data_IF_849973559336
#
_entry.id   IF_849973559336
#
_cell.length_a   1.000
_cell.length_b   1.000
_cell.length_c   1.000
_cell.angle_alpha   90.00
_cell.angle_beta   90.00
_cell.angle_gamma   90.00
#
_symmetry.space_group_name_H-M   'P 1'
#
loop_
_entity.id
_entity.type
_entity.pdbx_description
1 polymer ?
#
# COMPACT_ATOMS: atom_id res chain seq x y z
N UNK A 1 3.21 -15.56 -15.47
CA UNK A 1 4.29 -15.82 -15.11
C UNK A 1 4.80 -16.86 -14.78
N UNK A 2 4.30 -16.97 -12.87
CA UNK A 2 5.07 -18.15 -12.60
C UNK A 2 4.97 -19.62 -12.71
N UNK A 3 3.33 -19.81 -13.49
CA UNK A 3 3.17 -20.76 -14.33
C UNK A 3 4.40 -21.12 -15.49
N UNK A 4 4.83 -20.09 -16.23
CA UNK A 4 5.73 -20.67 -17.09
C UNK A 4 7.53 -20.31 -16.60
N UNK A 5 7.42 -20.42 -15.24
CA UNK A 5 8.84 -20.31 -14.41
C UNK A 5 9.58 -18.93 -14.42
N UNK A 6 8.58 -18.10 -14.66
CA UNK A 6 9.30 -16.79 -14.22
C UNK A 6 9.20 -16.09 -13.18
N UNK A 7 10.27 -15.74 -12.61
CA UNK A 7 10.28 -14.33 -11.52
C UNK A 7 9.51 -13.48 -12.08
N UNK A 8 9.07 -13.19 -10.27
CA UNK A 8 7.68 -11.67 -10.65
C UNK A 8 8.48 -10.49 -9.77
N UNK A 9 8.96 -9.14 -10.31
CA UNK A 9 8.54 -7.97 -10.10
C UNK A 9 7.44 -7.35 -10.00
N UNK A 10 6.64 -6.88 -9.16
CA UNK A 10 5.42 -6.29 -8.71
C UNK A 10 5.05 -5.02 -7.94
N UNK A 11 4.74 -4.04 -8.69
CA UNK A 11 4.89 -2.56 -8.01
C UNK A 11 3.63 -3.22 -7.00
N UNK A 12 3.63 -2.22 -6.15
CA UNK A 12 2.81 -1.77 -4.79
C UNK A 12 1.46 -0.95 -5.18
N UNK A 13 0.30 -0.97 -4.63
CA UNK A 13 0.21 -2.49 -4.17
C UNK A 13 0.24 -3.61 -4.99
N UNK A 14 0.27 -4.58 -4.35
CA UNK A 14 0.73 -6.06 -5.37
C UNK A 14 -1.24 -6.29 -5.99
N UNK A 15 -1.93 -5.63 -5.12
CA UNK A 15 -3.43 -6.36 -5.94
C UNK A 15 -4.53 -5.32 -5.33
N UNK A 16 -5.79 -5.39 -5.78
CA UNK A 16 -6.62 -4.05 -5.67
C UNK A 16 -7.76 -4.83 -4.50
N UNK A 17 -7.65 -5.90 -4.43
CA UNK A 17 -8.90 -6.47 -3.29
C UNK A 17 -7.18 -7.90 -2.54
N UNK A 18 -8.29 -8.04 -1.63
CA UNK A 18 -7.97 -8.70 -0.61
C UNK A 18 -7.64 -10.63 -1.13
N UNK A 19 -8.80 -10.86 -1.38
CA UNK A 19 -8.48 -12.47 -2.50
C UNK A 19 -7.78 -11.88 -3.77
N UNK A 20 -7.51 -10.76 -4.08
CA UNK A 20 -6.44 -10.99 -5.29
C UNK A 20 -5.12 -11.07 -4.97
N UNK A 21 -4.36 -10.60 -3.74
CA UNK A 21 -3.40 -10.91 -2.84
C UNK A 21 -3.22 -12.15 -1.92
N UNK A 22 -4.20 -12.94 -2.08
CA UNK A 22 -4.31 -14.12 -1.50
C UNK A 22 -4.10 -15.20 -2.53
N UNK A 23 -4.37 -14.50 -3.76
CA UNK A 23 -4.19 -15.56 -4.90
C UNK A 23 -2.72 -15.11 -5.84
N UNK A 24 -2.16 -14.33 -5.09
CA UNK A 24 -1.01 -14.14 -5.65
C UNK A 24 -0.09 -14.82 -4.67
N UNK A 25 0.07 -14.84 -3.51
CA UNK A 25 0.26 -15.74 -2.14
C UNK A 25 0.57 -17.27 -2.85
N UNK A 26 -1.06 -17.86 -3.36
CA UNK A 26 -1.46 -19.11 -3.28
C UNK A 26 -0.42 -19.82 -4.96
N UNK A 27 -0.50 -18.81 -5.56
CA UNK A 27 -0.04 -19.02 -6.81
C UNK A 27 1.56 -19.15 -6.52
N UNK A 28 2.43 -18.36 -5.96
CA UNK A 28 3.95 -18.15 -5.32
C UNK A 28 4.18 -19.85 -4.91
N UNK A 29 3.54 -19.99 -3.48
CA UNK A 29 3.66 -21.69 -3.44
C UNK A 29 3.51 -22.61 -4.03
N UNK A 30 2.07 -22.45 -4.85
CA UNK A 30 1.86 -23.29 -5.91
C UNK A 30 2.60 -24.06 -6.96
N UNK A 31 4.09 -22.81 -7.66
CA UNK A 31 4.39 -22.93 -8.73
C UNK A 31 6.41 -22.77 -8.21
N UNK A 32 6.24 -22.48 -6.93
CA UNK A 32 7.54 -22.12 -5.92
C UNK A 32 8.43 -20.83 -6.90
N UNK A 33 7.79 -20.10 -6.93
CA UNK A 33 8.53 -19.08 -7.89
C UNK A 33 9.00 -17.90 -7.01
N UNK A 34 9.59 -16.93 -7.45
CA UNK A 34 10.18 -15.90 -6.50
C UNK A 34 9.51 -14.78 -6.97
N UNK A 35 8.72 -14.58 -6.33
CA UNK A 35 8.09 -13.09 -6.37
C UNK A 35 8.71 -11.98 -5.21
N UNK A 36 8.68 -10.69 -5.85
CA UNK A 36 9.00 -9.50 -4.67
C UNK A 36 7.94 -8.49 -5.31
N UNK A 37 7.86 -7.30 -4.13
CA UNK A 37 7.59 -6.62 -4.42
C UNK A 37 7.78 -5.41 -4.24
N UNK A 38 7.76 -4.11 -5.23
CA UNK A 38 7.39 -2.86 -5.26
C UNK A 38 8.24 -2.02 -3.67
N UNK A 39 8.75 -2.54 -2.90
CA UNK A 39 8.42 -2.04 -1.13
C UNK A 39 10.23 -1.17 -1.00
N UNK A 40 10.48 -0.77 -2.22
CA UNK A 40 11.80 -0.15 -2.09
C UNK A 40 12.65 0.87 -0.92
N UNK A 41 11.71 1.00 0.33
CA UNK A 41 11.93 1.74 1.43
C UNK A 41 12.60 1.01 1.89
N UNK A 42 12.58 -0.27 2.71
CA UNK A 42 13.36 -1.11 3.60
C UNK A 42 14.99 -1.73 2.82
N UNK A 43 15.17 -1.17 1.43
CA UNK A 43 16.23 -1.95 1.28
C UNK A 43 17.37 -0.01 1.11
N UNK A 44 16.42 0.84 1.51
CA UNK A 44 17.37 1.92 1.81
C UNK A 44 18.34 2.25 2.55
N UNK A 45 19.89 2.88 2.67
CA UNK A 45 20.57 2.43 3.49
C UNK A 45 20.12 3.42 5.25
N UNK A 46 19.32 4.58 4.84
CA UNK A 46 18.86 4.94 6.49
C UNK A 46 17.98 3.94 7.30
N UNK A 47 17.45 3.26 6.12
CA UNK A 47 16.33 2.09 7.30
C UNK A 47 17.08 0.94 7.76
N UNK A 48 18.11 0.57 6.35
CA UNK A 48 19.00 -0.02 6.85
C UNK A 48 20.25 -0.07 8.45
N UNK A 49 20.35 1.20 8.58
CA UNK A 49 21.13 2.33 9.57
C UNK A 49 20.26 2.17 10.78
N UNK A 50 19.30 2.24 10.69
CA UNK A 50 17.94 2.61 11.59
C UNK A 50 17.69 1.16 12.34
N UNK A 51 17.81 0.36 11.36
CA UNK A 51 17.57 -1.52 11.84
C UNK A 51 19.10 -1.73 12.76
N UNK A 52 20.19 -1.04 12.71
CA UNK A 52 21.01 -1.08 13.57
C UNK A 52 20.75 -0.62 14.58
N UNK A 53 20.36 0.60 15.11
CA UNK A 53 20.44 1.13 15.81
C UNK A 53 18.72 0.45 16.80
N UNK A 54 17.97 -0.08 15.89
CA UNK A 54 17.15 -0.72 17.17
C UNK A 54 17.65 -2.24 17.91
N UNK A 55 18.30 -2.75 17.27
CA UNK A 55 19.20 -4.00 17.24
C UNK A 55 20.18 -3.84 18.38
N UNK A 56 20.64 -2.64 18.44
CA UNK A 56 21.79 -2.26 20.01
C UNK A 56 21.11 -2.24 20.88
N UNK A 57 19.85 -2.37 20.87
CA UNK A 57 18.64 -2.18 21.96
C UNK A 57 18.95 -0.99 23.02
N UNK A 58 19.72 0.49 22.21
CA UNK A 58 19.79 1.49 23.04
C UNK A 58 18.47 2.46 22.88
N UNK A 59 17.43 2.05 22.06
CA UNK A 59 15.71 2.51 22.74
C UNK A 59 15.26 1.70 23.82
N UNK A 60 15.44 0.36 25.15
CA UNK A 60 15.09 -0.01 25.73
C UNK A 60 13.59 -0.72 24.85
N UNK A 61 13.08 -0.73 25.92
CA UNK A 61 11.68 -1.65 25.52
C UNK A 61 10.64 -0.96 24.13
N UNK A 62 10.79 -1.07 23.30
CA UNK A 62 9.60 -0.89 22.33
C UNK A 62 8.33 -1.55 22.16
N UNK A 63 7.44 -0.67 22.77
CA UNK A 63 5.94 -1.17 23.82
C UNK A 63 4.90 -0.78 22.01
N UNK A 64 5.42 0.57 21.26
CA UNK A 64 4.37 1.29 20.21
C UNK A 64 5.03 1.71 19.46
N UNK A 65 4.73 1.84 18.07
CA UNK A 65 4.68 2.12 16.74
C UNK A 65 4.12 2.54 16.10
N UNK A 66 4.71 4.46 16.21
CA UNK A 66 3.31 5.63 15.52
C UNK A 66 3.89 5.70 14.41
N UNK A 67 2.91 5.66 13.09
CA UNK A 67 3.41 6.12 11.90
C UNK A 67 2.60 7.03 11.73
N UNK A 68 2.89 8.28 10.93
CA UNK A 68 2.25 9.50 10.23
C UNK A 68 2.46 9.30 8.85
N UNK A 69 1.31 10.13 8.09
CA UNK A 69 0.83 10.97 6.64
C UNK A 69 0.34 11.98 6.84
N UNK A 70 1.38 12.64 6.76
CA UNK A 70 0.95 14.48 6.82
C UNK A 70 0.68 14.40 5.03
N UNK A 71 -0.17 14.23 4.24
CA UNK A 71 -0.34 14.38 3.28
C UNK A 71 -1.46 15.13 3.06
N UNK A 72 -2.43 15.70 2.85
CA UNK A 72 -3.69 16.40 2.56
C UNK A 72 -4.03 16.35 0.87
N UNK A 73 -5.13 15.47 0.69
CA UNK A 73 -5.44 15.11 -0.61
C UNK A 73 -6.33 15.64 -0.62
N UNK A 74 -7.05 16.43 0.25
CA UNK A 74 -8.91 17.38 0.01
C UNK A 74 -9.09 18.88 0.89
N UNK A 75 -9.81 19.38 0.27
CA UNK A 75 -10.42 19.29 -0.41
C UNK A 75 -10.46 19.15 -2.36
N UNK A 76 -10.85 18.21 -2.76
CA UNK A 76 -10.78 19.04 -4.55
C UNK A 76 -12.55 18.80 -5.20
N UNK A 77 -12.36 19.87 -5.62
CA UNK A 77 -13.94 19.86 -6.22
C UNK A 77 -13.91 18.87 -7.70
N UNK A 78 -15.34 18.77 -7.91
CA UNK A 78 -15.16 18.02 -9.56
C UNK A 78 -14.97 18.69 -10.26
N UNK A 79 -14.31 17.84 -11.17
CA UNK A 79 -13.91 18.13 -12.48
C UNK A 79 -14.58 17.74 -13.50
N UNK A 80 -15.36 18.03 -14.60
CA UNK A 80 -16.11 17.69 -15.43
C UNK A 80 -15.15 16.92 -16.56
N UNK A 81 -15.85 15.90 -17.15
CA UNK A 81 -15.12 14.55 -17.72
C UNK A 81 -14.82 15.42 -19.56
N UNK A 82 -13.74 15.19 -19.87
CA UNK A 82 -13.57 15.32 -21.18
C UNK A 82 -12.87 14.48 -22.09
N UNK A 83 -12.90 14.63 -23.40
CA UNK A 83 -12.74 14.15 -24.33
C UNK A 83 -10.97 13.31 -24.23
N UNK A 84 -10.71 12.06 -24.68
CA UNK A 84 -9.79 11.02 -24.54
C UNK A 84 -8.34 11.88 -25.51
N UNK A 85 -7.19 12.24 -24.34
CA UNK A 85 -6.10 13.22 -25.46
C UNK A 85 -5.44 12.14 -26.25
N UNK A 86 -5.78 12.49 -27.87
CA UNK A 86 -5.31 11.97 -28.71
C UNK A 86 -3.78 11.34 -28.36
N UNK A 87 -2.70 11.23 -27.81
CA UNK A 87 -1.46 10.67 -27.74
C UNK A 87 -1.87 9.79 -26.26
N UNK A 88 -3.34 9.05 -25.75
CA UNK A 88 -3.47 8.36 -24.42
C UNK A 88 -4.06 7.08 -24.93
N UNK A 89 -3.99 5.99 -24.85
CA UNK A 89 -4.74 4.76 -24.96
C UNK A 89 -5.52 4.47 -23.83
N UNK A 90 -6.39 5.36 -23.77
CA UNK A 90 -7.32 4.85 -22.32
C UNK A 90 -7.37 3.45 -21.52
N UNK A 91 -8.17 3.04 -23.18
CA UNK A 91 -8.82 1.36 -22.65
C UNK A 91 -7.52 0.79 -22.20
N UNK A 92 -6.18 1.07 -22.76
CA UNK A 92 -4.80 -0.16 -21.67
C UNK A 92 -4.81 0.75 -20.60
N UNK A 93 -5.09 1.92 -20.32
CA UNK A 93 -4.99 2.52 -18.94
C UNK A 93 -5.62 2.00 -17.99
N UNK A 94 -7.23 1.68 -18.38
CA UNK A 94 -7.88 1.39 -18.08
C UNK A 94 -8.09 0.04 -17.58
N UNK A 95 -7.53 -0.98 -17.80
CA UNK A 95 -7.06 -2.48 -18.18
C UNK A 95 -8.25 -2.98 -17.50
N UNK A 96 -8.46 -3.92 -16.58
CA UNK A 96 -9.32 -4.48 -15.79
C UNK A 96 -10.61 -3.15 -15.29
N UNK A 97 -10.29 -2.38 -15.35
CA UNK A 97 -11.36 -1.02 -14.15
C UNK A 97 -12.22 -1.01 -14.88
N UNK A 98 -13.60 -0.93 -14.43
CA UNK A 98 -14.76 -0.54 -14.84
C UNK A 98 -14.58 0.92 -16.01
N UNK A 99 -15.23 1.09 -17.33
CA UNK A 99 -15.06 1.34 -18.46
C UNK A 99 -15.66 2.94 -17.80
N UNK A 100 -15.39 3.95 -17.51
CA UNK A 100 -15.96 5.18 -17.07
C UNK A 100 -15.58 6.86 -18.40
N UNK A 101 -15.99 7.35 -18.41
CA UNK A 101 -15.68 8.47 -19.79
C UNK A 101 -14.22 8.86 -18.96
N UNK A 102 -13.59 9.48 -19.64
CA UNK A 102 -12.22 9.75 -19.06
C UNK A 102 -12.21 11.47 -18.47
N UNK A 103 -11.27 11.41 -17.44
CA UNK A 103 -11.66 12.69 -16.74
C UNK A 103 -10.16 12.97 -16.07
N UNK A 104 -9.48 13.91 -16.91
CA UNK A 104 -8.15 14.23 -16.66
C UNK A 104 -7.78 14.28 -15.03
N UNK A 105 -8.74 14.59 -13.99
CA UNK A 105 -8.35 14.38 -12.31
C UNK A 105 -7.78 13.10 -11.80
N UNK A 106 -9.26 12.80 -12.34
CA UNK A 106 -9.55 11.10 -12.03
C UNK A 106 -7.90 10.24 -13.31
N UNK A 107 -7.88 10.38 -13.92
CA UNK A 107 -6.11 9.87 -14.40
C UNK A 107 -4.88 10.37 -14.29
N UNK A 108 -4.86 11.22 -13.12
CA UNK A 108 -3.71 11.94 -12.89
C UNK A 108 -3.43 11.71 -11.17
N UNK A 109 -5.06 11.92 -10.48
CA UNK A 109 -5.41 11.65 -9.17
C UNK A 109 -5.90 10.07 -9.27
N UNK A 110 -5.35 9.15 -9.71
CA UNK A 110 -6.31 7.60 -9.62
C UNK A 110 -6.17 7.13 -8.45
N UNK A 111 -5.58 7.30 -7.27
CA UNK A 111 -4.92 6.69 -5.92
C UNK A 111 -6.68 7.15 -5.24
N UNK A 112 -6.87 8.34 -5.58
CA UNK A 112 -8.41 9.05 -4.98
C UNK A 112 -9.71 8.04 -5.29
N UNK A 113 -9.39 7.23 -5.97
CA UNK A 113 -10.89 6.17 -6.48
C UNK A 113 -10.52 4.78 -6.58
N UNK A 114 -11.75 4.48 -6.10
CA UNK A 114 -11.72 2.89 -5.88
C UNK A 114 -11.35 1.68 -7.33
N UNK A 115 -11.46 2.28 -8.65
CA UNK A 115 -11.57 1.15 -9.53
C UNK A 115 -10.19 1.19 -10.00
N UNK A 116 -9.31 2.42 -9.06
CA UNK A 116 -7.66 2.18 -9.44
C UNK A 116 -6.94 2.08 -8.54
N UNK A 117 -7.55 2.24 -6.90
CA UNK A 117 -6.17 2.64 -5.97
C UNK A 117 -7.18 2.53 -4.25
N UNK A 118 -6.77 2.30 -3.43
CA UNK A 118 -7.49 2.68 -2.09
C UNK A 118 -6.55 3.87 -1.54
N UNK A 119 -6.92 4.73 -2.29
CA UNK A 119 -6.16 5.59 -1.74
C UNK A 119 -4.63 5.83 -0.49
N UNK A 120 -4.84 6.68 0.77
CA UNK A 120 -3.26 7.14 0.80
C UNK A 120 -2.98 5.69 1.66
N UNK A 121 -3.83 5.34 2.14
CA UNK A 121 -3.24 3.63 2.93
C UNK A 121 -2.65 2.83 2.50
N UNK A 122 -3.19 2.92 0.65
CA UNK A 122 -2.52 1.64 -0.03
C UNK A 122 -1.69 2.02 -1.09
N UNK A 123 -0.86 3.45 -0.86
CA UNK A 123 0.02 4.53 -1.91
C UNK A 123 0.89 4.53 -1.07
N UNK A 124 1.08 5.46 0.42
CA UNK A 124 2.28 5.62 1.41
C UNK A 124 1.81 4.69 2.37
N UNK A 125 0.56 4.94 3.04
CA UNK A 125 0.84 3.29 4.15
C UNK A 125 1.55 1.97 4.14
N UNK A 126 1.42 1.62 3.13
CA UNK A 126 1.70 0.61 2.75
C UNK A 126 3.22 0.15 3.03
N UNK A 127 3.98 1.67 2.65
CA UNK A 127 5.58 1.65 2.73
C UNK A 127 5.97 1.93 4.21
N UNK A 128 5.03 2.68 4.72
CA UNK A 128 5.24 2.64 6.11
C UNK A 128 5.42 1.88 7.19
N UNK A 129 3.98 0.80 7.03
CA UNK A 129 3.62 -0.57 7.22
C UNK A 129 4.63 -1.57 7.29
N UNK A 130 5.27 -1.55 5.95
CA UNK A 130 6.34 -2.37 5.66
C UNK A 130 7.75 -2.30 6.64
N UNK A 131 8.10 -0.83 6.22
CA UNK A 131 8.99 -0.39 7.24
C UNK A 131 8.90 -0.58 9.21
N UNK A 132 7.74 -0.68 9.30
CA UNK A 132 7.64 -0.78 10.96
C UNK A 132 7.42 -2.27 10.93
N UNK A 133 7.01 -3.55 10.45
CA UNK A 133 7.10 -4.67 10.55
C UNK A 133 8.75 -4.74 10.35
N UNK A 134 9.59 -4.54 9.33
CA UNK A 134 11.16 -4.74 9.49
C UNK A 134 11.80 -4.12 10.37
N UNK A 135 11.60 -3.02 11.51
CA UNK A 135 11.88 -2.75 12.16
C UNK A 135 11.89 -3.47 13.35
N UNK A 136 10.18 -4.19 13.55
CA UNK A 136 9.88 -4.97 14.51
C UNK A 136 10.53 -6.04 14.33
N UNK A 137 10.51 -6.77 12.95
CA UNK A 137 11.68 -7.79 13.23
C UNK A 137 13.35 -7.72 13.70
N UNK A 138 13.68 -6.43 12.87
CA UNK A 138 14.86 -6.01 13.63
C UNK A 138 14.82 -6.60 15.30
N UNK A 139 13.94 -6.14 15.38
CA UNK A 139 14.01 -6.09 17.31
C UNK A 139 13.72 -7.28 17.76
N UNK A 140 13.25 -8.59 17.24
CA UNK A 140 12.91 -9.61 17.21
C UNK A 140 11.77 -9.51 18.29
N UNK A 141 10.42 -8.63 18.16
CA UNK A 141 9.11 -8.40 18.31
C UNK A 141 7.97 -8.95 17.41
N UNK A 142 8.59 -9.23 16.15
CA UNK A 142 7.55 -9.87 15.52
C UNK A 142 8.09 -10.68 14.23
N UNK A 143 7.71 -12.28 14.83
CA UNK A 143 7.96 -13.05 13.76
C UNK A 143 7.35 -13.80 12.40
N UNK A 144 5.96 -12.91 12.77
CA UNK A 144 4.44 -12.65 11.88
C UNK A 144 5.31 -11.63 10.74
N UNK A 145 4.02 -12.10 9.77
CA UNK A 145 4.22 -10.73 8.81
C UNK A 145 3.31 -9.58 8.29
N UNK A 146 1.97 -10.25 9.56
CA UNK A 146 0.73 -9.97 9.70
C UNK A 146 -0.18 -9.78 11.28
N UNK A 147 -0.61 -8.64 11.15
CA UNK A 147 -1.33 -8.31 13.02
C UNK A 147 -2.13 -8.99 12.78
N UNK A 148 -2.30 -9.95 14.20
CA UNK A 148 -3.42 -10.62 14.75
C UNK A 148 -4.96 -9.65 14.57
N UNK A 149 -4.92 -8.58 14.32
CA UNK A 149 -6.48 -7.80 14.29
C UNK A 149 -6.07 -6.57 14.30
N UNK A 150 -6.98 -5.52 13.11
CA UNK A 150 -6.61 -4.45 12.56
C UNK A 150 -8.31 -4.00 12.83
N UNK A 151 -7.99 -2.26 13.44
CA UNK A 151 -8.89 -1.47 13.14
C UNK A 151 -9.34 -0.31 12.87
N UNK A 152 -9.98 0.09 11.43
CA UNK A 152 -9.75 1.00 11.21
C UNK A 152 -10.59 2.21 11.10
N UNK A 153 -10.87 3.73 11.52
CA UNK A 153 -11.59 4.39 11.33
C UNK A 153 -11.23 5.68 10.55
N UNK A 154 -12.39 5.85 9.23
CA UNK A 154 -11.89 6.82 8.25
C UNK A 154 -13.10 8.09 8.62
N UNK A 155 -12.73 8.93 7.69
CA UNK A 155 -13.32 10.23 7.17
C UNK A 155 -12.94 10.33 5.92
N UNK A 156 -14.61 11.07 5.00
CA UNK A 156 -14.28 11.18 3.72
C UNK A 156 -15.13 12.45 4.19
N UNK A 157 -14.52 13.63 3.56
CA UNK A 157 -15.08 15.05 3.05
C UNK A 157 -16.19 15.41 2.07
N UNK A 158 -17.25 15.42 2.36
CA UNK A 158 -18.98 14.93 1.35
C UNK A 158 -18.23 16.36 0.00
N UNK A 159 -17.21 16.77 0.46
CA UNK A 159 -16.89 18.11 -1.02
C UNK A 159 -16.10 17.32 -1.82
N UNK A 160 -15.42 16.39 -1.08
CA UNK A 160 -13.85 15.86 -2.19
C UNK A 160 -14.38 14.97 -2.97
N UNK A 161 -14.14 15.45 -4.34
CA UNK A 161 -14.27 14.53 -5.99
C UNK A 161 -13.72 13.31 -5.40
N UNK A 162 -12.76 12.77 -4.76
CA UNK A 162 -12.11 11.55 -4.21
C UNK A 162 -13.10 10.84 -3.60
N UNK A 163 -12.91 9.43 -3.86
CA UNK A 163 -13.95 8.73 -3.23
C UNK A 163 -13.37 7.80 -2.18
N UNK A 164 -12.37 7.75 -1.86
CA UNK A 164 -11.07 7.49 -1.18
C UNK A 164 -10.98 8.58 0.41
N UNK A 165 -11.03 8.06 1.20
CA UNK A 165 -10.92 8.93 2.74
C UNK A 165 -10.21 9.84 2.54
N UNK A 166 -10.31 10.93 2.94
CA UNK A 166 -9.73 12.38 3.51
C UNK A 166 -8.71 12.26 4.56
N UNK A 167 -9.15 11.43 5.33
CA UNK A 167 -8.51 10.84 6.48
C UNK A 167 -8.46 9.24 7.16
N UNK A 168 -7.91 8.84 7.58
CA UNK A 168 -7.80 7.87 8.44
C UNK A 168 -6.94 7.16 9.55
N UNK A 169 -7.39 6.21 10.41
CA UNK A 169 -6.73 6.17 11.60
C UNK A 169 -6.13 4.35 11.90
N UNK A 170 -5.68 3.82 11.51
CA UNK A 170 -5.41 2.45 11.81
C UNK A 170 -4.72 1.78 12.96
N UNK A 171 -5.41 0.75 13.69
CA UNK A 171 -4.71 0.39 14.90
C UNK A 171 -3.83 -0.86 14.26
N UNK A 172 -3.50 -1.88 14.53
CA UNK A 172 -2.65 -3.07 14.51
C UNK A 172 -2.32 -3.72 15.85
N UNK A 173 -2.39 -4.36 15.79
CA UNK A 173 -2.50 -5.15 17.16
C UNK A 173 -1.18 -6.31 16.88
N UNK A 174 -0.45 -6.83 17.20
CA UNK A 174 0.49 -7.41 17.34
C UNK A 174 0.90 -8.11 18.65
N UNK A 175 1.15 -9.58 19.02
CA UNK A 175 1.34 -10.16 19.68
C UNK A 175 3.01 -10.45 19.72
N UNK A 176 3.38 -9.97 20.70
CA UNK A 176 5.12 -11.21 20.64
C UNK A 176 4.74 -12.14 21.55
N UNK A 177 5.20 -12.92 20.91
CA UNK A 177 5.49 -14.60 21.62
C UNK A 177 6.09 -14.19 22.85
N UNK A 178 5.56 -14.16 23.88
CA UNK A 178 6.26 -14.91 25.32
C UNK A 178 7.56 -15.57 25.59
#
# INVERSE_FOLDING_TARGET
ALKAGKAIYVEKPVGNSIPECHSMMDFQKKYKGVVTTGLWQTSQRYFLAANEILKSGVLGDVYKVQLWLCQSTDPRPAVADSPVPSTLDYNMWLGPAPERPFNNYRFRGWRGFWDYGGGQQTDWGVHWIDSAFDGLKALGLCDREYPEAVFSTAYKDPTSFNETPSCQTTICLLYTSD
#
